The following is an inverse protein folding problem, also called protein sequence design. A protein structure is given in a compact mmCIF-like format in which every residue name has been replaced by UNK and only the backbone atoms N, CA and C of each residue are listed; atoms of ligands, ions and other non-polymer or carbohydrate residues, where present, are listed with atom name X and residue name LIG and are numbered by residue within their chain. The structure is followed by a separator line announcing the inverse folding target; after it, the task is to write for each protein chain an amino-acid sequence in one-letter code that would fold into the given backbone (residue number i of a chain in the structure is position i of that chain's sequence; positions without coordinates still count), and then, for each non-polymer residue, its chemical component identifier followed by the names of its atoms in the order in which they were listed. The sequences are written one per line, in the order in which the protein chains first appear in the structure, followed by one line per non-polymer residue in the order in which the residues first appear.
data_IF_581724484484
#
_entry.id   IF_581724484484
#
_cell.length_a   1.000
_cell.length_b   1.000
_cell.length_c   1.000
_cell.angle_alpha   90.00
_cell.angle_beta   90.00
_cell.angle_gamma   90.00
#
_symmetry.space_group_name_H-M   'P 1'
#
loop_
_entity.id
_entity.type
_entity.pdbx_description
1 polymer ?
#
# COMPACT_ATOMS: atom_id res chain seq x y z
N UNK A 1 -21.39 3.36 13.70
CA UNK A 1 -20.90 3.42 13.08
C UNK A 1 -19.28 3.05 13.43
N UNK A 2 -18.43 2.19 13.43
CA UNK A 2 -17.14 1.98 13.38
C UNK A 2 -16.36 2.38 12.38
N UNK A 3 -15.46 3.14 12.30
CA UNK A 3 -14.57 3.81 11.09
C UNK A 3 -13.54 2.07 10.92
N UNK A 4 -13.23 2.03 9.60
CA UNK A 4 -12.64 0.48 8.66
C UNK A 4 -11.37 1.05 9.79
N UNK A 5 -10.15 0.24 9.81
CA UNK A 5 -9.25 0.67 10.33
C UNK A 5 -7.90 -0.09 9.14
N UNK A 6 -7.62 1.01 8.41
CA UNK A 6 -6.70 0.66 7.03
C UNK A 6 -5.04 0.74 7.69
N UNK A 7 -5.00 -0.44 6.79
CA UNK A 7 -3.07 -0.45 7.09
C UNK A 7 -2.39 0.25 6.37
N UNK A 8 -3.19 1.33 5.66
CA UNK A 8 -2.39 2.71 5.19
C UNK A 8 -2.69 4.01 5.91
N UNK A 9 -1.97 4.31 6.19
CA UNK A 9 -1.89 5.73 6.63
C UNK A 9 -1.69 6.84 5.60
N UNK A 10 -2.31 7.96 5.44
CA UNK A 10 -2.40 9.32 4.69
C UNK A 10 -0.83 9.69 3.23
N UNK A 11 -0.99 9.53 2.21
CA UNK A 11 0.67 9.15 1.59
C UNK A 11 1.23 10.52 1.83
N UNK A 12 2.70 10.11 1.86
CA UNK A 12 3.59 11.26 1.94
C UNK A 12 4.17 11.48 0.94
N UNK A 13 4.84 12.89 0.47
CA UNK A 13 5.25 13.15 -0.91
C UNK A 13 6.79 12.45 -1.34
N UNK A 14 6.90 11.92 -2.42
CA UNK A 14 7.73 10.81 -2.76
C UNK A 14 8.31 11.20 -3.93
N UNK A 15 9.98 10.68 -4.56
CA UNK A 15 10.46 10.40 -6.02
C UNK A 15 10.42 9.31 -5.89
N UNK A 16 9.95 8.78 -7.36
CA UNK A 16 9.09 7.50 -7.74
C UNK A 16 10.03 6.74 -8.62
N UNK A 17 11.11 5.65 -8.57
CA UNK A 17 11.44 4.65 -9.27
C UNK A 17 9.76 4.42 -10.28
N UNK A 18 10.42 3.78 -11.47
CA UNK A 18 8.95 2.85 -12.07
C UNK A 18 9.60 1.70 -12.46
N UNK A 19 8.42 0.95 -11.46
CA UNK A 19 8.51 -0.39 -11.72
C UNK A 19 6.89 -1.25 -12.94
N UNK A 20 7.31 -1.77 -13.51
CA UNK A 20 6.00 -2.39 -14.35
C UNK A 20 6.13 -3.90 -13.54
N UNK A 21 4.81 -4.25 -12.95
CA UNK A 21 4.36 -5.54 -12.48
C UNK A 21 3.13 -5.72 -13.53
N UNK A 22 2.75 -7.28 -13.69
CA UNK A 22 1.18 -8.07 -13.60
C UNK A 22 0.75 -8.38 -12.71
N UNK A 23 -0.35 -7.91 -12.47
CA UNK A 23 -1.15 -8.22 -11.57
C UNK A 23 -2.48 -9.35 -11.68
N UNK A 24 -2.57 -10.27 -11.41
CA UNK A 24 -3.44 -11.20 -10.89
C UNK A 24 -5.12 -10.47 -11.03
N UNK A 25 -5.87 -10.73 -11.75
CA UNK A 25 -7.44 -10.43 -11.83
C UNK A 25 -8.14 -9.94 -10.31
N UNK A 26 -7.56 -11.24 -9.51
CA UNK A 26 -8.42 -10.95 -8.47
C UNK A 26 -7.80 -10.07 -7.34
N UNK A 27 -6.48 -9.93 -7.42
CA UNK A 27 -5.93 -8.72 -6.56
C UNK A 27 -6.04 -7.65 -7.08
N UNK A 28 -6.08 -7.41 -8.70
CA UNK A 28 -6.67 -6.24 -8.93
C UNK A 28 -7.87 -5.51 -8.49
N UNK A 29 -9.15 -6.57 -8.53
CA UNK A 29 -10.06 -6.06 -8.00
C UNK A 29 -10.06 -5.80 -6.81
N UNK A 30 -9.57 -6.18 -5.58
CA UNK A 30 -9.17 -5.69 -3.94
C UNK A 30 -8.38 -4.84 -4.32
N UNK A 31 -7.93 -3.90 -4.73
CA UNK A 31 -7.02 -2.94 -4.64
C UNK A 31 -7.45 -2.05 -5.14
N UNK A 32 -8.79 -2.11 -6.19
CA UNK A 32 -9.92 -0.89 -6.39
C UNK A 32 -10.89 -1.11 -5.65
N UNK A 33 -11.06 -1.81 -4.82
CA UNK A 33 -12.20 -1.74 -3.55
C UNK A 33 -11.36 -1.10 -2.51
N UNK A 34 -9.98 -1.46 -2.34
CA UNK A 34 -9.19 -0.60 -1.35
C UNK A 34 -8.63 0.53 -1.45
N UNK A 35 -9.06 1.49 -2.59
CA UNK A 35 -9.13 2.68 -3.21
C UNK A 35 -10.36 3.50 -2.95
N UNK A 36 -11.14 2.74 -3.01
CA UNK A 36 -12.36 2.97 -2.75
C UNK A 36 -12.86 3.42 -1.33
N UNK A 37 -12.39 2.86 0.07
CA UNK A 37 -12.43 2.85 1.49
C UNK A 37 -11.48 3.63 1.49
N UNK A 38 -10.73 3.58 1.06
CA UNK A 38 -9.38 5.15 0.97
C UNK A 38 -9.92 6.26 0.83
N UNK A 39 -10.96 6.14 -0.05
CA UNK A 39 -11.47 7.65 -0.39
C UNK A 39 -13.08 8.02 0.55
N UNK A 40 -13.49 6.94 0.80
CA UNK A 40 -14.50 7.14 2.07
C UNK A 40 -13.76 7.30 2.97
N UNK A 41 -12.27 6.98 3.77
CA UNK A 41 -12.20 7.80 5.20
C UNK A 41 -11.39 8.52 5.24
N UNK A 42 -10.27 9.24 4.28
CA UNK A 42 -9.86 10.04 3.96
C UNK A 42 -10.55 11.76 3.21
N UNK A 43 -11.74 11.43 2.63
CA UNK A 43 -12.33 12.01 1.44
C UNK A 43 -11.57 12.63 0.07
N UNK A 44 -10.17 11.88 0.09
CA UNK A 44 -9.19 12.13 -1.24
C UNK A 44 -9.52 10.88 -1.59
N UNK A 45 -9.53 10.87 -3.23
CA UNK A 45 -9.35 9.70 -4.29
C UNK A 45 -7.91 9.48 -5.00
N UNK A 46 -7.29 8.41 -4.44
CA UNK A 46 -5.92 7.94 -5.00
C UNK A 46 -6.41 7.06 -6.14
N UNK A 47 -5.54 6.90 -7.47
CA UNK A 47 -5.41 5.53 -8.04
C UNK A 47 -4.90 4.82 -7.49
N UNK A 48 -5.48 3.20 -7.80
CA UNK A 48 -4.50 2.43 -7.14
C UNK A 48 -2.91 2.09 -7.06
N UNK A 49 -2.44 2.67 -8.48
CA UNK A 49 -1.01 3.21 -8.65
C UNK A 49 -0.31 3.92 -7.84
N UNK A 50 -0.94 4.94 -7.14
CA UNK A 50 -0.36 5.80 -5.96
C UNK A 50 -0.51 5.74 -4.81
N UNK A 51 -1.13 4.22 -4.32
CA UNK A 51 -1.15 3.45 -2.94
C UNK A 51 -0.17 2.56 -2.79
N UNK A 52 0.04 1.86 -4.34
CA UNK A 52 0.97 0.66 -4.01
C UNK A 52 2.14 1.20 -3.29
N UNK A 53 2.88 2.01 -3.99
CA UNK A 53 4.07 2.25 -3.19
C UNK A 53 4.10 2.24 -1.08
N UNK A 54 2.79 3.21 -0.90
CA UNK A 54 2.99 2.76 0.27
C UNK A 54 2.20 1.94 1.17
N UNK A 55 1.43 1.05 0.43
CA UNK A 55 0.98 -0.41 0.98
C UNK A 55 2.41 -1.17 0.69
N UNK A 56 3.36 -1.24 -0.11
CA UNK A 56 4.77 -1.66 -0.22
C UNK A 56 5.60 -1.76 1.04
N UNK A 57 5.98 -0.32 1.10
CA UNK A 57 6.08 0.05 2.71
C UNK A 57 6.10 -0.42 3.46
N UNK A 58 4.58 0.12 3.98
CA UNK A 58 4.06 -0.67 4.63
C UNK A 58 4.17 -2.28 5.15
N UNK A 59 3.83 -2.97 4.15
CA UNK A 59 4.30 -4.37 4.12
C UNK A 59 5.74 -4.87 4.67
N UNK A 60 6.59 -4.10 3.51
CA UNK A 60 8.01 -4.62 4.44
C UNK A 60 8.64 -3.65 5.64
N UNK A 61 7.84 -2.69 6.23
CA UNK A 61 7.85 -2.05 7.72
C UNK A 61 7.26 -3.32 8.79
N UNK A 62 6.22 -3.64 8.08
CA UNK A 62 5.60 -4.90 9.11
C UNK A 62 6.03 -5.86 9.41
N UNK A 63 7.29 -6.71 8.75
CA UNK A 63 7.50 -8.24 8.63
C UNK A 63 8.93 -7.97 9.02
N UNK A 64 8.68 -8.52 10.10
CA UNK A 64 9.96 -8.82 11.49
C UNK A 64 10.74 -9.23 10.80
N UNK A 65 10.54 -10.69 9.87
CA UNK A 65 11.69 -11.52 9.35
C UNK A 65 12.15 -10.95 7.92
N UNK A 66 11.86 -10.32 7.37
CA UNK A 66 12.39 -9.14 6.62
C UNK A 66 13.26 -8.62 7.18
N UNK A 67 13.03 -7.83 8.29
CA UNK A 67 13.51 -6.33 8.84
C UNK A 67 14.92 -7.56 9.23
N UNK A 68 15.27 -8.35 10.12
CA UNK A 68 16.00 -9.56 10.60
C UNK A 68 17.19 -9.54 9.46
N UNK A 69 16.64 -10.29 8.41
CA UNK A 69 17.02 -10.76 7.42
C UNK A 69 17.78 -9.91 6.59
N UNK A 70 17.36 -8.82 6.29
CA UNK A 70 18.18 -7.49 6.21
C UNK A 70 19.14 -6.64 6.57
N UNK A 71 18.80 -6.87 8.03
CA UNK A 71 20.35 -6.69 8.84
C UNK A 71 21.02 -7.60 8.69
N UNK A 72 21.24 -8.69 8.59
CA UNK A 72 22.20 -9.70 8.13
C UNK A 72 22.72 -9.72 7.01
N UNK A 73 22.24 -9.53 5.88
CA UNK A 73 22.84 -9.69 4.83
C UNK A 73 23.53 -8.14 4.44
N UNK A 74 23.39 -6.71 5.16
CA UNK A 74 24.01 -5.67 5.26
C UNK A 74 25.80 -5.68 6.45
#
# INVERSE_FOLDING_TARGET
MTKPNLKLAKLPDMKPAKLSVSLPPDLMGDLKTYAKIYEQTYGEKQPVGALIPSMLAGFLASDHGFKKAKRELA
#
